data_IF_849904432232
#
_entry.id   IF_849904432232
#
_cell.length_a   1.000
_cell.length_b   1.000
_cell.length_c   1.000
_cell.angle_alpha   90.00
_cell.angle_beta   90.00
_cell.angle_gamma   90.00
#
_symmetry.space_group_name_H-M   'P 1'
#
loop_
_entity.id
_entity.type
_entity.pdbx_description
1 polymer ?
#
# COMPACT_ATOMS: atom_id res chain seq x y z
N UNK A 1 -9.70 7.71 -3.14
CA UNK A 1 -8.69 6.49 -3.19
C UNK A 1 -9.63 5.45 -4.20
N UNK A 2 -9.30 4.94 -5.41
CA UNK A 2 -10.07 4.44 -6.18
C UNK A 2 -9.63 2.81 -5.91
N UNK A 3 -10.44 1.95 -5.89
CA UNK A 3 -10.53 0.35 -5.88
C UNK A 3 -10.27 -0.26 -7.17
N UNK A 4 -10.82 -0.07 -8.26
CA UNK A 4 -11.81 -0.57 -9.24
C UNK A 4 -13.32 -0.54 -9.16
N UNK A 5 -13.72 -1.05 -10.14
CA UNK A 5 -14.72 -0.46 -10.73
C UNK A 5 -16.22 -2.03 -10.31
N UNK A 6 -15.04 -3.17 -9.14
CA UNK A 6 -16.00 -3.86 -8.49
C UNK A 6 -14.92 -3.97 -7.26
N UNK A 7 -14.31 -2.87 -6.81
CA UNK A 7 -13.51 -2.75 -5.71
C UNK A 7 -14.50 -2.19 -4.70
N UNK A 8 -14.90 -2.78 -2.86
CA UNK A 8 -15.26 -2.30 -1.87
C UNK A 8 -14.28 -2.02 -0.84
N UNK A 9 -14.47 -0.68 -0.45
CA UNK A 9 -13.81 0.34 0.73
C UNK A 9 -14.33 0.02 2.13
N UNK A 10 -13.70 -0.55 3.38
CA UNK A 10 -15.01 -0.28 4.67
C UNK A 10 -13.69 0.50 5.32
N UNK A 11 -14.40 1.41 5.67
CA UNK A 11 -13.79 2.45 6.98
C UNK A 11 -13.76 1.08 8.50
N UNK A 12 -12.47 1.04 9.11
CA UNK A 12 -12.27 0.40 10.25
C UNK A 12 -13.52 0.80 11.29
N UNK A 13 -13.89 -0.21 12.00
CA UNK A 13 -13.90 0.07 13.46
C UNK A 13 -13.21 0.45 14.75
N UNK A 14 -13.48 1.12 16.03
CA UNK A 14 -12.79 0.97 16.98
C UNK A 14 -12.38 -0.09 17.45
N UNK A 15 -13.11 -1.07 17.30
CA UNK A 15 -12.54 -2.65 17.69
C UNK A 15 -11.65 -2.85 16.76
N UNK A 16 -11.88 -3.01 15.15
CA UNK A 16 -11.43 -3.96 14.26
C UNK A 16 -9.34 -3.91 14.24
N UNK A 17 -9.06 -4.70 14.06
CA UNK A 17 -7.43 -4.48 13.74
C UNK A 17 -7.43 -5.05 12.12
N UNK A 18 -6.29 -4.23 11.67
CA UNK A 18 -6.13 -4.53 10.31
C UNK A 18 -5.56 -5.56 9.49
N UNK A 19 -5.49 -6.70 10.72
CA UNK A 19 -4.80 -8.06 10.43
C UNK A 19 -5.84 -9.02 10.25
N UNK A 20 -6.80 -8.36 11.02
CA UNK A 20 -8.48 -9.42 11.43
C UNK A 20 -9.69 -8.87 10.52
N UNK A 21 -9.14 -8.72 8.96
CA UNK A 21 -9.91 -7.84 8.23
C UNK A 21 -11.64 -8.87 8.13
N UNK A 22 -13.00 -8.34 7.80
CA UNK A 22 -13.95 -8.84 7.43
C UNK A 22 -14.17 -9.89 6.37
N UNK A 23 -14.72 -10.93 6.32
CA UNK A 23 -14.66 -12.04 5.64
C UNK A 23 -14.68 -11.38 4.27
N UNK A 24 -13.82 -11.56 2.90
CA UNK A 24 -13.87 -11.44 1.64
C UNK A 24 -12.93 -9.24 1.79
N UNK A 25 -12.26 -9.23 2.79
CA UNK A 25 -11.60 -8.09 3.05
C UNK A 25 -10.31 -8.43 2.85
N UNK A 26 -9.11 -7.49 2.70
CA UNK A 26 -8.09 -7.54 3.39
C UNK A 26 -7.69 -6.14 4.07
N UNK A 27 -6.57 -5.96 5.42
CA UNK A 27 -6.71 -4.66 5.97
C UNK A 27 -5.07 -4.16 5.02
N UNK A 28 -5.20 -2.77 4.74
CA UNK A 28 -4.30 -1.78 4.04
C UNK A 28 -4.00 -0.77 4.89
N UNK A 29 -2.83 -0.35 5.14
CA UNK A 29 -2.54 0.93 6.33
C UNK A 29 -2.67 2.29 5.26
N UNK A 30 -3.36 3.30 5.96
CA UNK A 30 -3.25 4.71 4.70
C UNK A 30 -2.06 4.64 4.22
N UNK A 31 -0.90 4.77 5.01
CA UNK A 31 0.77 5.08 4.64
C UNK A 31 0.81 4.61 3.74
N UNK A 32 0.58 3.26 3.38
CA UNK A 32 0.83 2.31 2.38
C UNK A 32 0.95 2.89 0.84
N UNK A 33 -0.37 3.69 0.86
CA UNK A 33 -0.99 4.59 -0.70
C UNK A 33 -0.14 5.99 -0.55
N UNK A 34 0.32 6.89 0.52
CA UNK A 34 1.48 7.44 0.44
C UNK A 34 2.55 7.22 -0.08
N UNK A 35 3.13 5.93 0.42
CA UNK A 35 4.13 5.51 -0.05
C UNK A 35 4.18 4.40 -1.30
N UNK A 36 3.49 4.75 -2.47
CA UNK A 36 2.88 4.58 -3.87
C UNK A 36 2.17 3.40 -3.97
N UNK A 37 1.42 2.60 -2.79
CA UNK A 37 0.48 1.67 -3.64
C UNK A 37 -0.76 1.98 -4.14
N UNK A 38 -1.08 1.82 -5.05
CA UNK A 38 -2.26 1.82 -5.91
C UNK A 38 -3.38 0.99 -6.15
N UNK A 39 -4.52 1.08 -6.70
CA UNK A 39 -5.47 0.03 -6.76
C UNK A 39 -6.04 0.48 -8.31
N UNK A 40 -6.47 -0.94 -8.99
CA UNK A 40 -6.07 -2.07 -8.56
C UNK A 40 -4.87 -2.56 -8.98
N UNK A 41 -4.20 -3.35 -7.53
CA UNK A 41 -2.65 -3.94 -7.91
C UNK A 41 -2.57 -4.30 -8.81
N UNK A 42 -0.96 -3.40 -9.27
CA UNK A 42 -0.43 -4.39 -10.39
C UNK A 42 0.09 -5.80 -9.89
N UNK A 43 -0.50 -6.27 -11.36
CA UNK A 43 -0.38 -8.01 -11.41
C UNK A 43 0.96 -8.30 -10.37
N UNK A 44 2.00 -7.83 -10.68
CA UNK A 44 3.70 -8.27 -10.39
C UNK A 44 3.38 -7.87 -8.53
N UNK A 45 2.72 -7.20 -8.11
CA UNK A 45 2.78 -6.74 -6.73
C UNK A 45 2.33 -7.79 -6.30
N UNK A 46 0.70 -8.47 -6.42
CA UNK A 46 0.12 -9.52 -6.01
C UNK A 46 0.83 -10.82 -6.19
N UNK A 47 1.38 -10.77 -7.38
CA UNK A 47 1.96 -12.44 -7.83
C UNK A 47 3.22 -12.57 -6.84
N UNK A 48 4.18 -11.24 -6.55
CA UNK A 48 4.80 -11.52 -5.32
C UNK A 48 4.71 -11.65 -4.11
N UNK A 49 3.67 -10.86 -3.87
CA UNK A 49 2.76 -10.97 -2.16
C UNK A 49 2.24 -12.28 -2.40
N UNK A 50 1.86 -12.80 -3.40
CA UNK A 50 1.44 -14.27 -2.94
C UNK A 50 2.13 -15.10 -3.39
N UNK A 51 3.63 -15.48 -3.74
CA UNK A 51 4.65 -16.35 -3.77
C UNK A 51 5.25 -15.81 -2.26
N UNK A 52 5.53 -15.05 -1.45
CA UNK A 52 6.40 -15.09 -0.32
C UNK A 52 4.89 -15.26 0.80
N UNK A 53 3.67 -15.34 0.51
CA UNK A 53 2.51 -15.78 1.27
C UNK A 53 2.33 -14.69 2.25
N UNK A 54 2.35 -13.48 1.63
CA UNK A 54 1.91 -12.08 2.79
C UNK A 54 1.04 -11.70 2.40
N UNK A 55 0.24 -10.99 3.49
CA UNK A 55 -1.39 -10.22 3.28
C UNK A 55 -0.37 -8.67 3.08
N UNK A 56 -0.97 -7.63 2.30
CA UNK A 56 -0.56 -6.53 2.20
C UNK A 56 -0.25 -5.68 4.29
N UNK A 57 -1.33 -5.79 4.56
CA UNK A 57 -1.38 -5.38 6.03
C UNK A 57 0.57 -5.41 6.91
N UNK A 58 0.64 -6.70 6.32
CA UNK A 58 1.93 -7.24 6.62
C UNK A 58 3.34 -6.78 6.14
N UNK A 59 3.32 -5.58 4.97
CA UNK A 59 4.30 -5.38 4.53
C UNK A 59 4.70 -3.74 5.04
N UNK A 60 6.11 -3.54 5.59
CA UNK A 60 6.35 -1.76 5.78
C UNK A 60 5.80 -0.86 4.50
N UNK A 61 5.80 0.29 4.60
CA UNK A 61 5.13 1.22 3.87
C UNK A 61 6.44 1.20 2.73
N UNK A 62 7.41 1.32 3.24
CA UNK A 62 9.06 1.78 2.13
C UNK A 62 9.12 0.15 1.81
N UNK A 63 8.55 -0.51 1.77
CA UNK A 63 8.56 -2.06 0.73
C UNK A 63 7.90 -1.21 -0.42
N UNK A 64 6.43 -1.34 -0.14
CA UNK A 64 5.63 -0.48 -1.31
C UNK A 64 6.44 0.50 -2.35
N UNK A 65 7.40 1.42 -1.90
CA UNK A 65 8.13 2.26 -2.56
C UNK A 65 8.93 1.83 -3.07
N UNK A 66 9.61 0.87 -3.02
CA UNK A 66 10.81 0.11 -2.86
C UNK A 66 10.01 -0.75 -4.50
N UNK A 67 8.59 -1.77 -4.33
CA UNK A 67 8.01 -1.97 -5.54
C UNK A 67 7.53 -1.16 -6.87
N UNK A 68 7.03 -0.63 -5.99
CA UNK A 68 6.95 0.60 -7.60
C UNK A 68 7.90 1.82 -7.78
N UNK A 69 9.08 1.64 -7.35
CA UNK A 69 10.29 2.22 -7.95
C UNK A 69 10.79 1.00 -8.90
N UNK A 70 10.71 -0.08 -8.17
CA UNK A 70 11.30 -1.37 -9.53
C UNK A 70 10.06 -0.96 -10.72
N UNK A 71 8.97 -1.34 -10.99
CA UNK A 71 7.73 -1.33 -11.63
C UNK A 71 8.47 0.00 -12.72
N UNK A 72 8.47 1.25 -12.08
CA UNK A 72 8.39 2.10 -12.78
C UNK A 72 10.08 2.16 -13.86
N UNK A 73 10.99 1.84 -13.04
CA UNK A 73 12.39 1.22 -13.62
C UNK A 73 12.52 0.16 -14.71
N UNK A 74 11.55 -0.65 -14.63
CA UNK A 74 11.81 -1.73 -15.57
C UNK A 74 10.55 -1.16 -16.57
N UNK A 75 9.65 -0.17 -16.44
CA UNK A 75 9.04 0.51 -17.50
C UNK A 75 10.16 1.37 -18.42
N UNK A 76 10.82 1.82 -18.08
CA UNK A 76 11.94 2.99 -18.19
C UNK A 76 13.05 1.93 -18.90
N UNK A 77 13.21 0.62 -18.57
CA UNK A 77 14.21 -0.37 -19.66
C UNK A 77 13.51 -0.82 -20.53
N UNK A 78 12.17 -0.81 -20.35
CA UNK A 78 11.17 -1.67 -21.63
C UNK A 78 11.39 -3.18 -21.03
N UNK A 79 11.61 -2.92 -19.85
CA UNK A 79 11.84 -4.39 -18.93
C UNK A 79 9.98 -5.10 -18.27
N UNK A 80 9.96 -6.13 -19.00
CA UNK A 80 8.99 -6.65 -18.39
C UNK A 80 8.72 -6.78 -16.90
N UNK A 81 8.57 -6.73 -15.44
CA UNK A 81 8.45 -6.72 -14.17
C UNK A 81 8.27 -8.06 -13.92
N UNK A 82 9.24 -8.83 -13.33
CA UNK A 82 9.24 -10.38 -12.69
C UNK A 82 9.33 -10.55 -11.46
N UNK A 83 9.13 -11.63 -10.43
CA UNK A 83 9.27 -11.91 -9.55
C UNK A 83 10.67 -12.11 -9.60
N UNK A 84 11.47 -12.70 -10.29
CA UNK A 84 12.87 -13.75 -10.94
C UNK A 84 13.33 -12.18 -10.66
N UNK A 85 13.49 -11.20 -11.50
CA UNK A 85 14.28 -10.16 -10.96
C UNK A 85 13.99 -9.30 -10.33
N UNK A 86 12.99 -9.39 -9.84
CA UNK A 86 13.09 -8.29 -8.56
C UNK A 86 13.43 -9.56 -7.02
N UNK A 87 13.80 -10.67 -6.66
CA UNK A 87 14.68 -11.40 -5.88
C UNK A 87 15.85 -11.27 -6.29
N UNK A 88 16.49 -10.95 -7.11
CA UNK A 88 18.01 -10.75 -7.63
C UNK A 88 18.30 -9.41 -7.30
N UNK A 89 17.46 -8.23 -6.58
CA UNK A 89 17.87 -6.74 -6.37
C UNK A 89 17.40 -6.60 -4.77
N UNK A 90 16.05 -7.48 -4.30
CA UNK A 90 15.77 -7.04 -2.94
C UNK A 90 15.50 -8.49 -2.94
N UNK A 91 15.48 -8.51 -0.92
CA UNK A 91 15.22 -9.80 0.26
C UNK A 91 14.52 -9.59 0.79
N UNK A 92 13.19 -10.16 1.43
CA UNK A 92 12.09 -9.93 2.38
C UNK A 92 12.97 -10.27 3.78
N UNK A 93 12.90 -9.44 4.89
CA UNK A 93 13.14 -9.59 5.97
C UNK A 93 12.35 -9.34 7.22
N UNK A 94 12.34 -9.42 8.35
CA UNK A 94 11.71 -9.32 9.86
C UNK A 94 12.19 -7.87 9.86
N UNK A 95 10.80 -6.69 10.31
CA UNK A 95 11.45 -5.04 10.72
C UNK A 95 11.65 -5.55 12.39
N UNK A 96 12.57 -5.00 12.96
CA UNK A 96 13.49 -5.00 13.93
C UNK A 96 12.78 -4.55 15.42
N UNK A 97 11.58 -5.10 15.62
CA UNK A 97 11.31 -4.49 16.67
C UNK A 97 10.87 -6.45 17.76
N UNK A 98 11.62 -6.09 18.72
CA UNK A 98 11.19 -7.36 19.88
C UNK A 98 10.01 -8.00 20.26
N UNK A 99 9.01 -7.41 20.05
CA UNK A 99 7.98 -7.78 21.20
C UNK A 99 6.31 -7.59 19.77
N UNK A 100 6.29 -7.62 18.57
CA UNK A 100 5.30 -7.70 18.08
C UNK A 100 5.92 -8.85 16.81
N UNK A 101 5.00 -9.85 16.54
CA UNK A 101 4.92 -10.48 15.52
C UNK A 101 5.15 -10.13 14.38
N UNK A 102 6.42 -10.08 13.65
CA UNK A 102 6.16 -10.90 12.13
C UNK A 102 5.91 -9.43 11.51
N UNK A 103 6.11 -7.67 11.21
CA UNK A 103 5.92 -7.06 10.11
C UNK A 103 7.26 -7.24 8.80
N UNK A 104 7.12 -7.84 7.89
CA UNK A 104 8.16 -7.94 6.77
C UNK A 104 8.27 -6.57 5.87
N UNK A 105 9.68 -6.19 5.76
CA UNK A 105 10.09 -5.55 5.41
C UNK A 105 10.91 -5.96 3.66
N UNK A 106 11.06 -5.47 2.63
CA UNK A 106 11.94 -5.24 2.01
C UNK A 106 13.46 -4.79 2.21
N UNK A 107 13.88 -5.53 2.00
CA UNK A 107 15.86 -5.08 2.10
C UNK A 107 16.42 -4.93 0.37
N UNK A 108 17.20 -3.89 0.07
CA UNK A 108 17.97 -3.72 -0.97
C UNK A 108 18.73 -4.78 -1.22
N UNK A 109 19.98 -5.79 -1.83
CA UNK A 109 20.91 -6.73 -1.86
C UNK A 109 22.12 -5.92 -1.63
N UNK A 110 22.85 -5.89 -0.62
CA UNK A 110 24.70 -5.84 -0.96
C UNK A 110 25.14 -5.67 -2.43
N UNK A 111 25.25 -4.01 -2.19
CA UNK A 111 25.99 -3.75 -3.97
C UNK A 111 24.88 -3.84 -4.87
N UNK A 112 23.89 -3.90 -4.73
CA UNK A 112 22.77 -3.65 -5.67
C UNK A 112 21.48 -2.95 -5.31
N UNK A 113 22.43 -1.74 -4.86
CA UNK A 113 20.87 -0.48 -4.11
C UNK A 113 20.93 -0.24 -5.52
N UNK A 114 19.36 -0.12 -5.86
CA UNK A 114 18.58 0.72 -6.60
C UNK A 114 17.97 2.12 -6.06
N UNK A 115 18.10 2.06 -5.16
CA UNK A 115 17.07 3.71 -4.46
C UNK A 115 17.39 4.02 -3.36
N UNK A 116 17.92 4.91 -3.24
CA UNK A 116 17.98 6.13 -2.13
C UNK A 116 16.79 6.83 -1.30
N UNK A 117 16.92 7.30 -0.84
CA UNK A 117 16.10 8.14 -0.26
C UNK A 117 15.15 7.93 0.51
N UNK A 118 15.00 6.73 1.01
CA UNK A 118 13.60 5.50 1.95
C UNK A 118 14.05 6.38 3.46
N UNK A 119 13.37 6.86 4.06
CA UNK A 119 13.33 7.17 5.51
C UNK A 119 13.73 5.65 6.12
N UNK A 120 14.78 5.54 7.20
CA UNK A 120 15.18 4.49 8.05
C UNK A 120 14.11 4.29 8.78
N UNK A 121 12.89 4.88 9.51
CA UNK A 121 11.65 4.47 9.44
C UNK A 121 10.55 5.88 9.33
N UNK A 122 9.48 5.05 9.20
CA UNK A 122 8.38 5.67 9.36
C UNK A 122 7.57 6.09 10.33
N UNK A 123 7.37 6.81 11.79
CA UNK A 123 6.76 6.66 12.70
C UNK A 123 5.05 6.86 12.35
N UNK A 124 4.64 5.91 13.19
CA UNK A 124 2.57 6.02 13.62
C UNK A 124 1.97 5.20 11.88
N UNK A 125 3.07 4.82 11.14
CA UNK A 125 2.68 4.23 10.05
C UNK A 125 1.28 3.27 10.24
N UNK A 126 1.11 2.52 11.39
CA UNK A 126 0.28 1.56 11.66
C UNK A 126 -1.39 2.25 12.51
N UNK A 127 -0.92 3.82 12.51
CA UNK A 127 -2.21 4.38 13.37
C UNK A 127 -3.88 4.38 12.66
N UNK A 128 -3.66 4.39 11.26
CA UNK A 128 -4.54 4.71 10.02
C UNK A 128 -4.58 3.17 9.84
N UNK A 129 -5.56 2.41 8.88
CA UNK A 129 -5.59 1.91 7.78
C UNK A 129 -7.53 1.68 7.40
N UNK A 130 -7.35 0.76 6.51
CA UNK A 130 -9.05 0.51 5.75
C UNK A 130 -8.81 -1.14 5.44
N UNK A 131 -10.28 -1.41 5.05
CA UNK A 131 -10.59 -2.67 4.57
C UNK A 131 -10.76 -2.62 2.94
N UNK A 132 -10.00 -3.57 2.33
CA UNK A 132 -10.39 -3.02 0.53
C UNK A 132 -10.61 -4.59 0.46
N UNK A 133 -11.47 -4.65 -0.91
CA UNK A 133 -12.35 -5.77 -1.23
C UNK A 133 -12.04 -5.85 -2.93
N UNK A 134 -11.80 -6.56 -3.58
CA UNK A 134 -11.43 -6.61 -5.19
C UNK A 134 -12.53 -7.35 -6.06
N UNK A 135 -13.56 -7.81 -6.11
CA UNK A 135 -14.32 -8.39 -5.99
C UNK A 135 -15.56 -9.29 -6.13
N UNK A 136 -16.72 -9.90 -6.69
CA UNK A 136 -17.46 -10.90 -6.17
C UNK A 136 -17.19 -12.14 -5.45
N UNK A 137 -15.79 -12.34 -5.30
CA UNK A 137 -15.57 -13.62 -4.74
C UNK A 137 -14.51 -13.82 -3.94
N UNK A 138 -14.27 -12.16 -3.16
CA UNK A 138 -13.67 -12.01 -2.22
C UNK A 138 -12.28 -11.77 -2.20
N UNK A 139 -11.07 -11.73 -1.46
CA UNK A 139 -9.80 -11.38 -1.80
C UNK A 139 -8.76 -12.68 -2.11
N UNK A 140 -8.13 -12.85 -2.92
CA UNK A 140 -6.76 -13.79 -3.39
C UNK A 140 -5.32 -13.90 -2.01
N UNK A 141 -5.20 -13.21 -1.22
CA UNK A 141 -4.62 -13.05 0.09
C UNK A 141 -4.82 -14.48 1.03
N UNK A 142 -3.74 -14.81 1.33
CA UNK A 142 -4.02 -15.69 2.93
C UNK A 142 -4.62 -14.82 4.02
N UNK A 143 -5.93 -15.05 4.31
CA UNK A 143 -6.25 -14.89 5.97
C UNK A 143 -5.48 -15.02 6.86
N UNK A 144 -4.68 -14.54 7.35
CA UNK A 144 -3.56 -14.73 8.49
C UNK A 144 -4.34 -15.89 9.45
N UNK A 145 -3.77 -17.52 9.12
CA UNK A 145 -3.43 -18.22 9.92
C UNK A 145 -2.42 -17.60 10.99
N UNK A 146 -2.28 -17.73 12.21
CA UNK A 146 -1.33 -16.91 13.23
C UNK A 146 -0.06 -17.00 13.61
N UNK A 147 0.49 -17.36 12.09
CA UNK A 147 2.67 -17.40 12.54
C UNK A 147 3.07 -16.50 11.97
N UNK A 148 2.59 -15.76 11.06
CA UNK A 148 3.41 -14.43 10.61
C UNK A 148 4.77 -14.98 9.93
N UNK A 149 4.70 -16.28 9.23
CA UNK A 149 5.83 -16.62 8.35
C UNK A 149 5.52 -16.43 7.03
N UNK A 150 6.61 -15.82 6.37
CA UNK A 150 6.75 -15.30 5.08
C UNK A 150 7.55 -16.86 4.44
N UNK A 151 7.49 -17.11 2.98
CA UNK A 151 7.74 -18.35 2.31
C UNK A 151 9.13 -17.38 1.87
N UNK A 152 9.94 -17.73 2.33
CA UNK A 152 12.03 -17.40 1.57
C UNK A 152 12.21 -18.39 0.24
N UNK A 153 12.39 -17.53 -0.43
CA UNK A 153 12.82 -18.41 -1.93
C UNK A 153 14.50 -17.82 -2.53
N UNK A 154 15.18 -18.67 -2.72
CA UNK A 154 16.41 -18.51 -3.35
C UNK A 154 16.00 -17.72 -4.92
N UNK A 155 17.21 -16.13 -5.17
CA UNK A 155 16.55 -16.57 -6.17
C UNK A 155 17.02 -16.68 -7.22
N UNK A 156 16.23 -16.98 -8.16
CA UNK A 156 16.93 -17.72 -9.48
C UNK A 156 18.08 -16.91 -10.39
N UNK A 157 18.87 -17.89 -10.61
CA UNK A 157 20.72 -17.45 -11.23
C UNK A 157 20.26 -17.57 -12.56
N UNK A 158 20.45 -16.82 -13.79
CA UNK A 158 20.71 -17.50 -14.63
C UNK A 158 21.93 -15.71 -15.54
N UNK A 159 22.35 -16.38 -16.66
CA UNK A 159 23.15 -14.97 -17.34
C UNK A 159 22.17 -13.53 -17.97
N UNK A 160 21.17 -13.99 -18.31
CA UNK A 160 20.37 -13.28 -18.90
C UNK A 160 19.85 -12.50 -17.95
N UNK A 161 19.53 -13.26 -16.20
CA UNK A 161 19.07 -11.83 -15.25
C UNK A 161 20.07 -11.35 -14.61
N UNK A 162 21.52 -12.05 -14.86
CA UNK A 162 22.85 -10.89 -14.32
C UNK A 162 22.39 -9.82 -15.23
N UNK A 163 22.52 -9.58 -16.62
CA UNK A 163 22.47 -9.00 -17.89
C UNK A 163 21.52 -7.74 -17.24
N UNK A 164 20.70 -8.16 -16.68
CA UNK A 164 18.85 -7.03 -16.48
C UNK A 164 19.44 -6.80 -15.61
N UNK A 165 19.82 -7.58 -14.30
CA UNK A 165 20.28 -6.52 -13.17
C UNK A 165 21.29 -5.55 -13.33
N UNK A 166 22.57 -5.83 -14.01
CA UNK A 166 23.19 -4.88 -14.33
C UNK A 166 22.58 -3.94 -14.75
N UNK A 167 21.88 -3.94 -16.19
CA UNK A 167 21.39 -2.58 -16.66
C UNK A 167 20.12 -1.87 -16.07
N UNK A 168 19.74 -2.42 -14.63
CA UNK A 168 18.83 -1.79 -14.01
C UNK A 168 19.06 -0.62 -13.02
N UNK A 169 20.77 -1.85 -12.32
CA UNK A 169 21.74 -0.90 -11.51
C UNK A 169 22.61 0.41 -12.26
N UNK A 170 22.60 0.53 -13.71
CA UNK A 170 23.44 1.09 -14.41
C UNK A 170 23.07 2.70 -13.85
N UNK A 171 24.09 3.16 -14.28
CA UNK A 171 23.77 4.69 -13.50
C UNK A 171 23.94 4.79 -11.80
N UNK A 172 24.06 3.81 -10.88
CA UNK A 172 23.87 3.89 -9.73
C UNK A 172 22.21 3.93 -8.87
N UNK A 173 22.55 4.07 -7.72
CA UNK A 173 21.29 4.08 -6.82
C UNK A 173 20.29 5.62 -7.57
N UNK A 174 19.06 5.31 -7.47
CA UNK A 174 18.22 6.63 -7.80
C UNK A 174 17.53 7.33 -6.68
N UNK A 175 17.09 8.34 -6.52
CA UNK A 175 15.78 9.05 -5.58
C UNK A 175 14.44 8.21 -5.47
N UNK A 176 14.45 7.88 -4.57
CA UNK A 176 12.93 6.96 -4.87
C UNK A 176 11.67 7.85 -4.84
N UNK A 177 12.14 9.44 -4.44
CA UNK A 177 10.98 10.20 -4.52
C UNK A 177 11.21 10.58 -5.81
N UNK A 178 11.76 10.46 -6.91
CA UNK A 178 12.07 10.91 -8.28
C UNK A 178 11.42 9.79 -8.95
N UNK A 179 10.50 8.53 -8.36
CA UNK A 179 9.92 7.94 -9.00
C UNK A 179 8.42 7.95 -8.35
N UNK A 180 8.12 7.93 -6.91
CA UNK A 180 6.75 8.06 -6.63
C UNK A 180 6.60 9.50 -6.60
N UNK A 181 5.98 9.95 -7.80
CA UNK A 181 5.64 10.93 -8.07
C UNK A 181 4.32 10.82 -8.83
N UNK A 182 2.70 11.80 -8.61
CA UNK A 182 1.92 11.58 -9.09
C UNK A 182 2.21 11.45 -10.82
N UNK A 183 2.51 12.32 -11.06
CA UNK A 183 2.61 11.80 -12.77
C UNK A 183 3.43 11.13 -13.05
N UNK A 184 4.20 10.09 -12.33
CA UNK A 184 5.19 8.76 -12.96
C UNK A 184 3.94 7.92 -12.66
N UNK A 185 3.27 7.72 -11.42
CA UNK A 185 2.67 6.70 -11.14
C UNK A 185 1.26 6.99 -11.86
N UNK A 186 0.89 7.78 -12.43
CA UNK A 186 -0.22 8.58 -13.39
C UNK A 186 0.22 7.49 -14.77
N UNK A 187 1.03 7.89 -15.36
CA UNK A 187 1.23 7.51 -16.44
C UNK A 187 1.61 5.75 -16.50
N UNK A 188 2.21 5.18 -15.18
CA UNK A 188 1.64 3.59 -15.18
C UNK A 188 0.17 3.33 -15.33
N UNK A 189 -0.70 4.09 -15.38
CA UNK A 189 -2.44 3.80 -15.00
C UNK A 189 -2.69 3.65 -13.48
N UNK A 190 -1.98 4.34 -12.79
CA UNK A 190 -1.81 4.23 -10.93
C UNK A 190 -2.77 5.35 -11.07
N UNK A 191 -4.13 5.60 -10.96
CA UNK A 191 -4.62 7.07 -11.46
C UNK A 191 -5.15 7.25 -9.22
N UNK A 192 -4.84 8.08 -9.36
CA UNK A 192 -5.34 8.64 -7.85
C UNK A 192 -6.39 9.47 -8.17
N UNK A 193 -7.62 9.28 -7.50
CA UNK A 193 -8.69 9.78 -7.71
C UNK A 193 -8.43 11.41 -6.82
N UNK A 194 -8.24 12.63 -7.50
CA UNK A 194 -8.02 13.69 -6.90
C UNK A 194 -9.28 14.16 -6.60
N UNK A 195 -9.04 14.21 -5.19
CA UNK A 195 -10.28 15.35 -4.42
C UNK A 195 -10.10 16.58 -4.53
N UNK A 196 -10.16 17.41 -5.22
CA UNK A 196 -9.89 18.89 -5.02
C UNK A 196 -10.03 19.80 -3.61
N UNK A 197 -8.97 19.79 -3.25
CA UNK A 197 -9.33 20.37 -1.49
C UNK A 197 -7.67 20.25 -0.89
N UNK A 198 -7.20 21.19 -1.13
CA UNK A 198 -5.89 21.67 -0.09
C UNK A 198 -6.40 21.67 1.34
N UNK A 199 -6.22 20.33 2.10
CA UNK A 199 -6.28 20.48 3.82
C UNK A 199 -6.31 19.23 4.14
N UNK A 200 -5.71 18.58 4.95
CA UNK A 200 -5.91 17.25 5.30
C UNK A 200 -6.74 16.67 6.39
N UNK A 201 -8.13 17.25 6.30
CA UNK A 201 -9.29 17.16 6.63
C UNK A 201 -10.51 16.89 5.81
N UNK A 202 -10.31 17.58 4.50
CA UNK A 202 -11.38 17.44 3.64
C UNK A 202 -11.88 17.01 2.69
N UNK A 203 -11.71 15.54 3.01
CA UNK A 203 -11.94 14.37 1.94
C UNK A 203 -13.39 14.40 1.78
N UNK A 204 -13.96 15.67 1.21
CA UNK A 204 -15.00 14.98 0.64
C UNK A 204 -15.65 14.50 -0.50
N UNK A 205 -16.33 13.00 -0.50
CA UNK A 205 -16.52 12.24 -1.57
C UNK A 205 -18.47 13.15 -2.18
N UNK A 206 -17.93 13.36 -2.94
CA UNK A 206 -19.10 13.76 -4.17
C UNK A 206 -18.74 13.22 -5.60
N UNK A 207 -20.38 13.13 -6.12
CA UNK A 207 -20.74 11.87 -6.43
C UNK A 207 -20.60 11.38 -8.03
N UNK A 208 -21.93 10.12 -8.26
CA UNK A 208 -21.43 9.37 -9.49
C UNK A 208 -20.99 8.47 -9.91
N UNK A 209 -20.23 7.64 -9.30
CA UNK A 209 -19.73 6.47 -9.37
C UNK A 209 -19.51 5.84 -8.67
N UNK A 210 -20.62 4.54 -8.57
CA UNK A 210 -20.87 3.61 -7.26
C UNK A 210 -19.46 2.80 -6.94
N UNK A 211 -18.91 3.26 -5.97
CA UNK A 211 -18.22 3.20 -5.08
C UNK A 211 -19.26 3.07 -3.64
N UNK A 212 -19.82 1.41 -3.48
CA UNK A 212 -20.40 1.23 -2.25
C UNK A 212 -19.93 1.44 -0.96
N UNK A 213 -19.95 2.50 -0.21
CA UNK A 213 -19.57 2.28 0.88
C UNK A 213 -20.43 1.27 1.93
N UNK A 214 -19.92 0.00 2.57
CA UNK A 214 -21.05 -0.18 3.45
C UNK A 214 -20.58 0.36 4.89
N UNK A 215 -21.69 1.16 5.13
CA UNK A 215 -21.76 1.50 6.51
C UNK A 215 -21.69 -0.04 7.54
N UNK A 216 -21.35 0.15 8.67
CA UNK A 216 -21.45 -0.65 9.82
C UNK A 216 -22.71 -0.77 10.77
N UNK A 217 -23.53 -1.80 10.06
CA UNK A 217 -24.47 -1.59 11.06
C UNK A 217 -24.13 -2.17 12.72
N UNK A 218 -24.49 -1.78 13.51
CA UNK A 218 -24.08 -1.35 15.01
C UNK A 218 -25.71 -1.00 16.18
N UNK A 219 -25.90 -1.28 16.98
CA UNK A 219 -26.85 -0.70 17.32
C UNK A 219 -27.19 0.23 17.55
N UNK A 220 -28.31 0.80 17.78
CA UNK A 220 -28.64 2.15 17.59
C UNK A 220 -28.93 3.17 19.25
N UNK A 221 -27.90 3.29 19.42
CA UNK A 221 -27.92 3.94 21.01
C UNK A 221 -28.53 5.23 20.81
N UNK A 222 -29.52 5.48 21.18
CA UNK A 222 -30.45 6.14 20.76
C UNK A 222 -29.78 7.69 21.48
N UNK A 223 -29.42 8.60 21.45
CA UNK A 223 -29.47 9.77 21.72
C UNK A 223 -30.68 10.69 21.61
N UNK A 224 -30.93 11.38 22.86
CA UNK A 224 -32.31 12.01 23.07
C UNK A 224 -32.12 13.79 22.59
N UNK A 225 -33.05 13.92 21.76
CA UNK A 225 -33.29 15.07 20.81
C UNK A 225 -33.12 16.51 22.59
N UNK A 226 -32.51 17.63 21.59
CA UNK A 226 -32.22 18.98 22.42
C UNK A 226 -31.56 19.02 23.85
N UNK A 227 -30.26 19.91 23.68
CA UNK A 227 -30.81 21.19 24.49
C UNK A 227 -30.09 22.32 23.61
N UNK A 228 -30.90 23.50 23.34
CA UNK A 228 -30.44 24.56 22.81
C UNK A 228 -28.54 25.51 23.53
N UNK A 229 -28.11 26.34 22.83
CA UNK A 229 -27.09 27.10 23.66
C UNK A 229 -26.10 27.55 22.67
N UNK A 230 -26.12 28.62 21.81
CA UNK A 230 -25.78 29.46 21.54
C UNK A 230 -23.63 29.61 22.00
N UNK A 231 -23.20 29.42 21.04
CA UNK A 231 -22.36 30.69 21.21
C UNK A 231 -21.08 31.06 19.68
N UNK A 232 -21.82 31.63 19.46
CA UNK A 232 -20.50 32.71 18.24
C UNK A 232 -19.67 32.29 17.56
N UNK A 233 -20.09 31.94 16.29
CA UNK A 233 -18.92 32.43 14.87
C UNK A 233 -18.66 34.04 14.61
N UNK A 234 -17.33 34.81 14.77
CA UNK A 234 -16.61 35.49 14.75
C UNK A 234 -16.20 35.42 13.50
N UNK A 235 -16.36 35.91 12.64
CA UNK A 235 -15.97 36.02 11.37
C UNK A 235 -15.31 37.57 10.98
N UNK A 236 -14.13 37.90 10.25
CA UNK A 236 -13.95 38.78 9.05
C UNK A 236 -13.14 39.90 9.66
N UNK A 237 -12.01 40.27 8.43
CA UNK A 237 -11.11 40.19 7.53
C UNK A 237 -10.52 40.70 7.44
N UNK A 238 -9.06 40.84 6.86
CA UNK A 238 -7.73 41.31 6.31
C UNK A 238 -6.39 40.52 6.26
#
# INVERSE_FOLDING_TARGET
MYVGPFGRVRAPRSTDHVLHPPPGYFGVYLMSFAKGLRFPLHPFITEYLDMVGLPPALLTPNSYSLMVGFLLRCEELGYRPTTALFMNLYQIGRGSHKNCAAYATLQQLLKKRSFTDLPSSIHGWKSKFVFVSLGENGTEFPSLGHTGRFNLHDPPKSSILDAQVEAFLEGGPRSVKDYITEYKMTALGFLRYHVYGDKEDDIQLWPRMTTTFEEADGPDLGIPAEADGNYFFGFLPL
#
